data_IF_371788499564
#
_entry.id   IF_371788499564
#
_cell.length_a   1.000
_cell.length_b   1.000
_cell.length_c   1.000
_cell.angle_alpha   90.00
_cell.angle_beta   90.00
_cell.angle_gamma   90.00
#
_symmetry.space_group_name_H-M   'P 1'
#
loop_
_entity.id
_entity.type
_entity.pdbx_description
1 polymer ?
#
# COMPACT_ATOMS: atom_id res chain seq x y z
N UNK A 1 -7.52 -43.72 3.64
CA UNK A 1 -7.07 -43.13 2.75
C UNK A 1 -7.87 -42.00 1.30
N UNK A 2 -9.04 -42.09 1.86
CA UNK A 2 -10.07 -40.90 1.44
C UNK A 2 -9.36 -39.40 1.20
N UNK A 3 -8.69 -39.28 2.82
CA UNK A 3 -8.69 -37.80 3.06
C UNK A 3 -7.67 -37.01 2.03
N UNK A 4 -6.81 -38.36 1.81
CA UNK A 4 -5.78 -37.77 0.87
C UNK A 4 -6.23 -37.33 -0.65
N UNK A 5 -7.18 -37.98 -1.21
CA UNK A 5 -8.09 -37.74 -2.03
C UNK A 5 -8.31 -36.62 -2.07
N UNK A 6 -9.16 -35.78 -1.11
CA UNK A 6 -9.08 -34.39 -0.90
C UNK A 6 -8.06 -33.58 -0.67
N UNK A 7 -6.96 -33.48 -0.01
CA UNK A 7 -6.26 -32.44 0.83
C UNK A 7 -5.60 -32.77 -0.47
N UNK A 8 -5.17 -33.70 -1.41
CA UNK A 8 -4.24 -33.06 -2.31
C UNK A 8 -4.53 -32.03 -3.53
N UNK A 9 -5.89 -32.18 -3.90
CA UNK A 9 -6.16 -31.23 -4.55
C UNK A 9 -6.40 -29.84 -4.36
N UNK A 10 -7.32 -30.04 -2.88
CA UNK A 10 -6.94 -28.61 -2.15
C UNK A 10 -5.81 -28.12 -1.52
N UNK A 11 -4.61 -28.57 -1.51
CA UNK A 11 -3.02 -27.76 -1.30
C UNK A 11 -2.70 -27.38 -2.51
N UNK A 12 -2.83 -28.24 -3.97
CA UNK A 12 -2.63 -27.63 -5.06
C UNK A 12 -3.45 -26.04 -5.76
N UNK A 13 -4.54 -26.47 -4.87
CA UNK A 13 -5.71 -25.09 -5.40
C UNK A 13 -4.74 -23.96 -4.29
N UNK A 14 -4.94 -24.24 -2.93
CA UNK A 14 -4.16 -23.12 -2.33
C UNK A 14 -2.95 -22.60 -2.28
N UNK A 15 -2.16 -23.60 -3.11
CA UNK A 15 -0.63 -23.27 -3.19
C UNK A 15 -1.06 -22.01 -4.83
N UNK A 16 -1.53 -22.45 -6.12
CA UNK A 16 -1.74 -21.93 -7.08
C UNK A 16 -2.14 -20.18 -6.76
N UNK A 17 -3.33 -20.69 -5.56
CA UNK A 17 -4.23 -19.37 -5.31
C UNK A 17 -2.72 -18.68 -4.63
N UNK A 18 -1.88 -18.84 -3.57
CA UNK A 18 -1.37 -18.08 -3.12
C UNK A 18 -0.55 -17.65 -4.12
N UNK A 19 0.63 -18.46 -5.21
CA UNK A 19 1.13 -18.24 -6.44
C UNK A 19 0.56 -16.73 -7.40
N UNK A 20 -0.64 -17.52 -7.52
CA UNK A 20 -1.42 -16.16 -8.24
C UNK A 20 -1.71 -15.11 -7.78
N UNK A 21 -1.81 -14.95 -6.21
CA UNK A 21 -1.95 -13.43 -5.52
C UNK A 21 -0.85 -12.60 -5.32
N UNK A 22 0.42 -13.53 -4.98
CA UNK A 22 1.49 -13.28 -5.37
C UNK A 22 2.20 -12.36 -6.79
N UNK A 23 2.00 -13.09 -7.57
CA UNK A 23 2.16 -12.44 -9.21
C UNK A 23 1.35 -11.16 -9.21
N UNK A 24 0.10 -11.16 -8.87
CA UNK A 24 -0.82 -10.01 -8.75
C UNK A 24 -0.36 -9.33 -8.49
N UNK A 25 -0.06 -9.07 -6.55
CA UNK A 25 0.49 -8.08 -6.02
C UNK A 25 1.74 -7.33 -6.59
N UNK A 26 2.34 -8.19 -7.27
CA UNK A 26 3.95 -7.78 -7.67
C UNK A 26 3.39 -6.94 -9.34
N UNK A 27 2.98 -7.62 -10.03
CA UNK A 27 2.40 -6.50 -11.03
C UNK A 27 1.22 -5.19 -10.17
N UNK A 28 0.27 -5.13 -9.55
CA UNK A 28 -0.30 -4.33 -8.63
C UNK A 28 0.68 -3.03 -8.52
N UNK A 29 2.10 -2.81 -8.85
CA UNK A 29 2.77 -1.81 -8.22
C UNK A 29 2.75 -1.33 -6.59
N UNK A 30 2.00 -2.31 -6.14
CA UNK A 30 1.83 -1.73 -4.68
C UNK A 30 3.33 -1.55 -3.50
N UNK A 31 3.99 -2.45 -4.24
CA UNK A 31 5.88 -2.07 -4.00
C UNK A 31 6.59 -0.65 -4.53
N UNK A 32 5.90 -0.15 -5.64
CA UNK A 32 6.70 0.87 -5.94
C UNK A 32 7.07 2.33 -5.12
N UNK A 33 6.04 2.16 -4.23
CA UNK A 33 6.90 3.63 -3.06
C UNK A 33 5.98 2.78 -1.33
N UNK A 34 6.99 1.54 -0.76
CA UNK A 34 6.57 1.18 -0.09
C UNK A 34 7.80 2.31 1.07
N UNK A 35 8.47 3.16 0.42
CA UNK A 35 9.28 3.91 1.41
C UNK A 35 8.53 5.23 1.98
N UNK A 36 8.06 6.22 0.54
CA UNK A 36 7.19 6.97 1.18
C UNK A 36 5.82 7.11 1.76
N UNK A 37 5.25 5.75 2.04
CA UNK A 37 3.85 5.60 2.68
C UNK A 37 4.53 5.14 4.35
N UNK A 38 5.83 4.35 4.57
CA UNK A 38 6.71 4.27 5.51
C UNK A 38 7.30 5.56 6.21
N UNK A 39 7.77 6.40 5.33
CA UNK A 39 7.83 7.89 5.73
C UNK A 39 6.92 8.96 5.87
N UNK A 40 5.60 8.95 5.80
CA UNK A 40 4.61 9.36 5.65
C UNK A 40 3.84 8.93 7.40
N UNK A 41 3.67 7.67 7.81
CA UNK A 41 3.05 7.45 8.44
C UNK A 41 3.95 7.45 9.97
N UNK A 42 5.06 7.49 9.84
CA UNK A 42 6.58 8.32 10.79
C UNK A 42 6.63 10.08 11.00
N UNK A 43 5.73 10.14 9.94
CA UNK A 43 5.74 11.79 9.55
C UNK A 43 5.05 12.76 11.11
N UNK A 44 5.75 13.40 11.68
CA UNK A 44 4.70 14.35 12.68
C UNK A 44 4.21 15.34 12.22
N UNK A 45 4.31 15.75 11.18
CA UNK A 45 3.68 16.66 10.23
C UNK A 45 1.94 16.81 10.45
N UNK A 46 1.88 15.64 10.97
CA UNK A 46 0.00 15.63 10.67
C UNK A 46 -0.34 15.30 11.87
N UNK A 47 0.67 15.00 12.87
CA UNK A 47 0.25 14.59 14.33
C UNK A 47 -0.20 15.57 14.71
N UNK A 48 0.32 16.68 15.34
CA UNK A 48 0.36 18.00 16.03
C UNK A 48 -1.18 18.97 15.39
N UNK A 49 -1.47 18.88 14.09
CA UNK A 49 -2.05 20.10 13.24
C UNK A 49 -2.54 19.39 11.78
N UNK A 50 -3.43 19.60 11.19
CA UNK A 50 -3.52 19.50 9.81
C UNK A 50 -3.04 20.56 9.30
N UNK A 51 -2.33 19.89 7.48
CA UNK A 51 -1.51 20.49 7.02
C UNK A 51 -2.12 21.91 7.11
N UNK A 52 -1.34 23.14 6.61
CA UNK A 52 -1.69 24.68 6.63
C UNK A 52 -2.42 24.68 5.13
N UNK A 53 -3.56 25.36 4.82
CA UNK A 53 -4.13 25.07 3.50
C UNK A 53 -2.74 25.88 2.41
N UNK A 54 -2.86 25.77 1.24
CA UNK A 54 -1.30 26.47 0.53
C UNK A 54 -1.86 27.96 0.20
N UNK A 55 -0.91 28.59 0.22
CA UNK A 55 -0.93 30.10 0.31
C UNK A 55 -1.95 30.58 -1.18
N UNK A 56 -2.93 32.15 -0.64
CA UNK A 56 -3.82 32.10 -1.95
C UNK A 56 -2.88 32.77 -2.62
N UNK A 57 -3.24 33.46 -4.06
CA UNK A 57 -2.66 33.49 -4.41
C UNK A 57 -2.75 35.58 -4.53
N UNK A 58 -3.01 35.69 -2.89
CA UNK A 58 -3.43 37.01 -2.19
C UNK A 58 -2.10 37.24 -1.71
N UNK A 59 -1.74 35.99 -1.11
CA UNK A 59 -0.49 36.58 -0.12
C UNK A 59 0.76 36.34 -0.90
N UNK A 60 1.13 36.15 -1.89
CA UNK A 60 2.12 36.07 -2.97
C UNK A 60 2.73 37.70 -3.63
N UNK A 61 1.31 38.68 -3.16
CA UNK A 61 1.32 39.88 -3.97
C UNK A 61 1.90 41.12 -3.06
N UNK A 62 2.05 40.48 -1.46
CA UNK A 62 2.19 41.27 -0.19
C UNK A 62 3.54 40.98 0.33
N UNK A 63 4.59 41.04 -0.61
CA UNK A 63 5.85 40.67 -0.19
C UNK A 63 6.88 42.46 -0.74
N UNK A 64 7.09 43.28 0.32
CA UNK A 64 7.76 44.86 0.26
C UNK A 64 8.89 45.06 -1.04
#
# INVERSE_FOLDING_TARGET
>A
MEILAVLIPVSILLGGAGLGAFLWSLHARQYDDPKGDAARILSGAWDERPRPPPPTPADQNSEP
#
